data_IF_585439610240
#
_entry.id   IF_585439610240
#
_cell.length_a   1.000
_cell.length_b   1.000
_cell.length_c   1.000
_cell.angle_alpha   90.00
_cell.angle_beta   90.00
_cell.angle_gamma   90.00
#
_symmetry.space_group_name_H-M   'P 1'
#
loop_
_entity.id
_entity.type
_entity.pdbx_description
1 polymer ?
#
# COMPACT_ATOMS: atom_id res chain seq x y z
N UNK A 1 -22.06 1.73 28.26
CA UNK A 1 -21.16 2.44 28.18
C UNK A 1 -19.74 2.02 27.44
N UNK A 2 -19.64 2.83 25.92
CA UNK A 2 -18.60 1.78 25.37
C UNK A 2 -17.49 2.38 26.19
N UNK A 3 -16.66 1.47 26.36
CA UNK A 3 -15.66 1.94 26.78
C UNK A 3 -14.83 2.43 25.38
N UNK A 4 -14.05 3.47 25.91
CA UNK A 4 -13.35 4.33 24.48
C UNK A 4 -12.02 3.63 24.79
N UNK A 5 -11.81 2.79 23.53
CA UNK A 5 -10.72 2.28 23.49
C UNK A 5 -9.09 3.11 24.22
N UNK A 6 -8.62 2.29 24.61
CA UNK A 6 -7.13 3.05 25.06
C UNK A 6 -5.89 2.12 24.82
N UNK A 7 -4.99 2.39 24.58
CA UNK A 7 -3.88 1.56 24.22
C UNK A 7 -2.28 2.38 25.37
N UNK A 8 -1.78 0.64 25.25
CA UNK A 8 -0.32 1.30 25.69
C UNK A 8 0.57 0.52 24.63
N UNK A 9 1.93 1.50 24.72
CA UNK A 9 2.97 1.35 24.03
C UNK A 9 3.61 -0.15 24.12
N UNK A 10 3.75 -1.06 23.33
CA UNK A 10 4.72 -1.63 23.02
C UNK A 10 6.46 -1.28 22.01
N UNK A 11 7.69 -1.53 22.37
CA UNK A 11 8.82 -1.53 21.99
C UNK A 11 9.13 -2.96 21.64
N UNK A 12 9.61 -2.77 20.00
CA UNK A 12 10.75 -3.65 19.30
C UNK A 12 11.65 -3.30 18.50
N UNK A 13 12.64 -4.43 18.33
CA UNK A 13 13.66 -3.35 17.21
C UNK A 13 12.58 -3.58 15.56
N UNK A 14 13.08 -2.32 15.00
CA UNK A 14 12.56 -1.58 13.42
C UNK A 14 11.95 -2.95 12.31
N UNK A 15 13.00 -4.13 12.36
CA UNK A 15 12.69 -5.04 11.48
C UNK A 15 11.76 -5.82 11.88
N UNK A 16 11.04 -5.86 13.42
CA UNK A 16 10.05 -6.93 14.23
C UNK A 16 8.28 -6.18 14.77
N UNK A 17 8.51 -4.79 13.85
CA UNK A 17 7.73 -4.25 14.41
C UNK A 17 6.22 -4.92 13.86
N UNK A 18 6.35 -4.97 11.86
CA UNK A 18 5.08 -5.56 11.84
C UNK A 18 4.62 -6.83 12.23
N UNK A 19 6.05 -7.90 12.71
CA UNK A 19 6.11 -9.13 12.83
C UNK A 19 5.70 -9.63 14.04
N UNK A 20 5.48 -8.09 15.01
CA UNK A 20 5.49 -8.75 16.20
C UNK A 20 3.85 -8.23 16.57
N UNK A 21 3.24 -7.68 15.96
CA UNK A 21 1.88 -6.97 15.83
C UNK A 21 1.27 -8.00 14.84
N UNK A 22 1.28 -8.74 14.55
CA UNK A 22 0.89 -10.08 13.37
C UNK A 22 0.96 -10.66 14.44
N UNK A 23 2.00 -11.41 15.28
CA UNK A 23 2.02 -12.72 16.08
C UNK A 23 1.49 -12.39 17.57
N UNK A 24 1.24 -11.25 17.90
CA UNK A 24 0.44 -10.83 19.14
C UNK A 24 -1.51 -10.95 18.72
N UNK A 25 -1.47 -10.70 17.04
CA UNK A 25 -3.09 -10.73 16.79
C UNK A 25 -3.74 -11.93 16.93
N UNK A 26 -2.66 -12.80 16.26
CA UNK A 26 -2.48 -14.19 16.03
C UNK A 26 -3.18 -15.12 17.31
N UNK A 27 -2.21 -14.22 18.24
CA UNK A 27 -3.13 -15.24 19.85
C UNK A 27 -4.10 -14.35 20.75
N UNK A 28 -4.97 -13.58 20.02
CA UNK A 28 -5.84 -13.07 20.13
C UNK A 28 -6.14 -11.65 20.93
N UNK A 29 -4.75 -11.04 21.05
CA UNK A 29 -4.40 -9.47 21.12
C UNK A 29 -4.68 -8.62 20.80
N UNK A 30 -5.87 -7.15 21.22
CA UNK A 30 -6.04 -6.10 20.42
C UNK A 30 -4.62 -5.62 20.22
N UNK A 31 -4.18 -5.52 19.18
CA UNK A 31 -2.91 -5.04 19.12
C UNK A 31 -2.94 -4.06 17.32
N UNK A 32 -2.19 -2.97 16.87
CA UNK A 32 -2.26 -2.08 16.14
C UNK A 32 -0.90 -1.52 15.78
N UNK A 33 -0.53 -1.57 14.69
CA UNK A 33 0.72 -0.28 14.21
C UNK A 33 0.77 -0.13 13.36
N UNK A 34 0.81 1.32 13.26
CA UNK A 34 0.21 2.30 11.10
C UNK A 34 1.55 1.53 10.42
N UNK A 35 0.94 1.14 9.33
CA UNK A 35 1.43 0.69 8.09
C UNK A 35 1.27 1.67 6.96
N UNK A 36 2.47 1.61 6.24
CA UNK A 36 2.53 2.26 4.51
C UNK A 36 2.82 1.37 3.92
N UNK A 37 2.20 1.33 2.54
CA UNK A 37 2.95 0.20 1.23
C UNK A 37 4.12 1.45 1.01
N UNK A 38 5.62 0.75 0.95
CA UNK A 38 6.32 1.10 -0.02
C UNK A 38 6.87 0.29 -0.86
N UNK A 39 7.66 0.74 -2.02
CA UNK A 39 7.93 0.51 -3.16
C UNK A 39 9.43 0.04 -2.71
N UNK A 40 9.92 -0.64 -2.54
CA UNK A 40 11.49 -1.12 -2.56
C UNK A 40 11.93 -2.00 -3.52
N UNK A 41 13.51 -1.56 -4.28
CA UNK A 41 13.97 -1.89 -5.45
C UNK A 41 14.43 -3.28 -4.99
N UNK A 42 13.94 -4.35 -5.53
CA UNK A 42 14.67 -5.47 -5.17
C UNK A 42 16.24 -5.80 -6.29
N UNK A 43 17.03 -6.17 -5.28
CA UNK A 43 18.57 -6.12 -5.37
C UNK A 43 19.14 -7.09 -6.54
N UNK A 44 19.17 -7.11 -7.30
CA UNK A 44 19.73 -7.53 -8.67
C UNK A 44 18.84 -8.05 -9.62
N UNK A 45 17.38 -6.95 -9.60
CA UNK A 45 16.24 -6.95 -10.25
C UNK A 45 15.39 -5.77 -10.40
N UNK A 46 15.67 -4.99 -12.15
CA UNK A 46 14.98 -4.03 -12.44
C UNK A 46 13.14 -3.97 -11.73
N UNK A 47 12.59 -4.90 -11.65
CA UNK A 47 11.23 -4.58 -10.89
C UNK A 47 11.38 -4.67 -9.17
N UNK A 48 10.59 -3.32 -8.98
CA UNK A 48 10.51 -2.92 -7.59
C UNK A 48 8.66 -3.65 -7.20
N UNK A 49 9.16 -3.96 -5.80
CA UNK A 49 8.42 -4.92 -5.15
C UNK A 49 7.34 -4.05 -4.06
N UNK A 50 6.22 -4.13 -3.61
CA UNK A 50 5.36 -3.53 -2.82
C UNK A 50 5.64 -3.79 -1.55
N UNK A 51 6.47 -3.87 -0.65
CA UNK A 51 6.11 -4.04 1.01
C UNK A 51 5.64 -2.98 2.18
N UNK A 52 4.68 -4.21 3.06
CA UNK A 52 4.60 -3.02 4.02
C UNK A 52 5.44 -2.58 4.91
N UNK A 53 5.43 -1.52 5.52
CA UNK A 53 6.50 -0.93 6.12
C UNK A 53 5.81 -0.53 7.65
N UNK A 54 6.36 0.08 8.84
CA UNK A 54 5.51 0.79 9.65
C UNK A 54 6.04 1.89 9.81
N UNK A 55 5.28 3.11 9.28
CA UNK A 55 4.89 4.36 9.85
C UNK A 55 6.02 5.03 10.73
N UNK A 56 5.20 4.01 11.97
CA UNK A 56 6.26 4.37 12.88
C UNK A 56 7.21 2.89 13.86
N UNK A 57 8.62 2.70 13.06
CA UNK A 57 9.11 1.69 13.30
C UNK A 57 9.14 1.47 14.94
N UNK A 58 9.39 0.48 15.24
CA UNK A 58 9.90 -0.09 16.75
C UNK A 58 8.28 0.32 17.57
N UNK A 59 7.42 0.70 17.55
CA UNK A 59 6.14 0.75 17.71
C UNK A 59 5.12 0.02 17.99
N UNK A 60 4.72 -0.63 18.65
CA UNK A 60 3.39 -1.08 18.57
C UNK A 60 2.55 -1.08 19.59
N UNK A 61 0.93 -0.55 19.42
CA UNK A 61 0.02 -0.15 20.07
C UNK A 61 -0.72 -1.60 20.37
N UNK A 62 -0.98 -2.23 21.83
CA UNK A 62 -1.74 -3.05 22.28
C UNK A 62 -2.96 -2.31 23.26
N UNK A 63 -4.13 -2.82 23.10
CA UNK A 63 -5.05 -2.37 24.62
C UNK A 63 -4.69 -2.51 25.63
N UNK A 64 -5.19 -0.68 26.09
CA UNK A 64 -4.80 -1.05 27.62
C UNK A 64 -5.21 -1.45 28.67
N UNK A 65 -6.27 -2.57 28.53
CA UNK A 65 -6.92 -3.22 29.31
C UNK A 65 -5.78 -4.76 29.12
N UNK A 66 -5.47 -5.28 28.12
CA UNK A 66 -4.54 -6.57 28.06
C UNK A 66 -2.70 -6.12 29.28
N UNK A 67 -3.05 -5.30 29.27
CA UNK A 67 -1.05 -4.51 29.83
C UNK A 67 -0.51 -6.20 30.75
N UNK A 68 -1.45 -6.60 31.59
CA UNK A 68 -1.02 -7.49 32.36
C UNK A 68 -0.96 -8.75 32.36
N UNK A 69 -1.57 -8.98 31.05
CA UNK A 69 -1.33 -10.29 30.10
C UNK A 69 -0.21 -10.36 28.75
N UNK A 70 0.15 -9.45 28.79
CA UNK A 70 1.62 -8.58 28.09
C UNK A 70 2.42 -8.64 28.76
N UNK A 71 2.72 -8.57 30.31
CA UNK A 71 3.36 -8.77 31.06
C UNK A 71 3.70 -10.76 31.79
N UNK A 72 2.45 -11.08 31.65
CA UNK A 72 2.44 -13.07 31.86
C UNK A 72 3.47 -13.17 30.50
N UNK A 73 3.25 -12.96 29.20
CA UNK A 73 3.97 -13.22 28.02
C UNK A 73 5.55 -12.61 28.39
N UNK A 74 5.92 -11.32 28.67
CA UNK A 74 7.04 -11.03 28.64
C UNK A 74 7.77 -11.95 30.17
N UNK A 75 7.20 -12.88 30.68
CA UNK A 75 7.39 -13.61 32.09
C UNK A 75 7.91 -14.95 31.68
N UNK A 76 7.48 -15.35 30.00
CA UNK A 76 7.65 -16.73 29.76
C UNK A 76 8.89 -16.87 29.16
N UNK A 77 9.41 -18.20 29.88
CA UNK A 77 11.21 -18.24 29.62
C UNK A 77 10.81 -18.50 27.90
N UNK A 78 9.98 -18.87 27.37
CA UNK A 78 10.07 -19.19 25.56
C UNK A 78 8.55 -18.19 25.52
N UNK A 79 8.92 -17.16 24.95
CA UNK A 79 8.13 -16.53 24.36
C UNK A 79 7.81 -17.31 22.54
N UNK A 80 6.74 -17.46 22.33
CA UNK A 80 6.53 -17.68 21.01
C UNK A 80 6.40 -16.07 19.92
N UNK A 81 6.56 -14.87 20.39
CA UNK A 81 6.76 -13.54 20.11
C UNK A 81 7.93 -13.15 19.75
N UNK A 82 7.97 -12.31 18.54
CA UNK A 82 9.14 -11.66 18.79
C UNK A 82 9.73 -10.73 19.93
N UNK A 83 10.84 -10.54 19.85
CA UNK A 83 11.19 -9.90 21.38
C UNK A 83 10.73 -8.47 21.44
N UNK A 84 10.18 -8.15 22.77
CA UNK A 84 9.00 -6.54 22.90
C UNK A 84 9.42 -6.38 24.47
N UNK A 85 9.54 -5.13 24.62
CA UNK A 85 9.40 -4.37 26.10
C UNK A 85 7.84 -3.57 26.07
N UNK A 86 7.56 -3.51 27.14
CA UNK A 86 5.86 -2.27 27.03
C UNK A 86 7.09 -0.99 27.26
N UNK A 87 6.59 0.04 26.84
CA UNK A 87 7.13 1.27 27.23
C UNK A 87 6.76 1.95 28.52
N UNK A 88 7.42 2.49 29.26
CA UNK A 88 7.32 2.84 30.54
C UNK A 88 8.25 4.62 30.66
N UNK A 89 7.70 5.74 31.10
CA UNK A 89 7.75 6.49 31.79
C UNK A 89 8.06 6.85 33.60
N UNK A 90 8.98 6.58 33.65
CA UNK A 90 9.54 6.00 35.17
C UNK A 90 9.26 4.58 35.32
N UNK A 91 7.97 4.68 36.63
CA UNK A 91 7.39 3.71 37.13
C UNK A 91 6.03 2.96 35.94
N UNK A 92 5.94 4.16 35.37
CA UNK A 92 4.42 4.14 34.87
C UNK A 92 3.94 3.41 33.42
N UNK A 93 3.72 2.59 33.05
CA UNK A 93 2.93 2.65 31.65
C UNK A 93 2.02 3.91 31.27
N UNK A 94 2.47 4.37 30.73
CA UNK A 94 1.62 5.26 29.65
C UNK A 94 0.39 4.80 29.37
N UNK A 95 -1.14 5.34 29.36
CA UNK A 95 -2.05 4.91 28.50
C UNK A 95 -2.87 5.87 28.02
N UNK A 96 -2.88 5.67 26.47
CA UNK A 96 -3.40 6.53 25.34
C UNK A 96 -4.52 6.87 24.95
N UNK A 97 -5.30 7.29 25.05
CA UNK A 97 -6.62 7.53 24.52
C UNK A 97 -6.88 7.35 22.67
N UNK A 98 -7.89 6.70 22.22
CA UNK A 98 -8.08 6.43 20.97
C UNK A 98 -8.46 7.53 20.30
N UNK A 99 -8.24 8.85 20.70
CA UNK A 99 -8.42 10.16 20.01
C UNK A 99 -6.95 10.72 19.44
N UNK A 100 -6.08 10.21 20.57
CA UNK A 100 -4.68 10.65 20.55
C UNK A 100 -3.63 9.78 19.02
N UNK A 101 -4.38 8.80 18.90
CA UNK A 101 -3.93 7.75 17.74
C UNK A 101 -4.55 8.10 16.49
N UNK A 102 -5.96 9.03 16.47
CA UNK A 102 -6.42 9.45 15.51
C UNK A 102 -5.57 10.10 14.35
N UNK A 103 -4.79 10.17 14.71
CA UNK A 103 -3.67 11.19 13.00
C UNK A 103 -2.46 10.02 12.82
N UNK A 104 -2.82 9.56 13.13
CA UNK A 104 -1.54 7.81 12.88
C UNK A 104 -2.69 7.17 12.08
N UNK A 105 -3.91 7.18 12.79
CA UNK A 105 -4.73 6.44 11.36
C UNK A 105 -5.37 6.59 10.66
N UNK A 106 -5.18 8.08 10.31
CA UNK A 106 -5.39 9.03 9.18
C UNK A 106 -4.12 9.13 8.47
N UNK A 107 -3.13 9.08 9.27
CA UNK A 107 -1.54 9.42 8.12
C UNK A 107 -1.77 7.91 7.64
N UNK A 108 -1.92 6.34 8.47
CA UNK A 108 -2.37 5.27 7.61
C UNK A 108 -3.10 4.60 5.98
N UNK A 109 -4.07 5.48 6.52
CA UNK A 109 -4.79 5.61 5.35
C UNK A 109 -4.95 6.72 4.55
N UNK A 110 -3.90 7.63 4.44
CA UNK A 110 -3.32 8.32 3.44
C UNK A 110 -2.07 7.74 2.68
N UNK A 111 -1.40 6.99 3.67
CA UNK A 111 -0.46 6.04 2.93
C UNK A 111 -0.78 5.08 2.33
N UNK A 112 -1.44 3.73 2.68
CA UNK A 112 -2.49 3.06 1.92
C UNK A 112 -3.21 3.33 0.63
N UNK A 113 -3.67 4.55 0.53
CA UNK A 113 -4.40 4.93 -0.53
C UNK A 113 -3.63 5.98 -1.56
N UNK A 114 -2.23 5.79 -1.29
CA UNK A 114 -1.63 6.56 -2.24
C UNK A 114 -1.38 5.36 -3.34
N UNK A 115 -2.00 5.18 -4.65
CA UNK A 115 -1.77 4.66 -5.67
C UNK A 115 -0.64 5.64 -6.46
N UNK A 116 0.88 4.56 -6.72
CA UNK A 116 1.62 5.07 -7.98
C UNK A 116 0.93 6.02 -8.71
N UNK A 117 1.97 6.95 -9.54
CA UNK A 117 2.02 7.25 -10.62
C UNK A 117 1.53 6.49 -11.84
N UNK A 118 2.05 5.57 -11.44
CA UNK A 118 1.84 4.17 -12.53
C UNK A 118 0.71 3.57 -12.52
N UNK A 119 0.14 3.41 -11.81
CA UNK A 119 -1.11 3.21 -11.09
C UNK A 119 -2.14 3.49 -11.14
N UNK A 120 -2.32 4.76 -11.24
CA UNK A 120 -3.37 5.39 -11.72
C UNK A 120 -2.93 5.63 -12.97
N UNK A 121 -2.20 5.76 -13.92
CA UNK A 121 -2.05 5.66 -15.59
C UNK A 121 -2.57 4.49 -15.67
N UNK A 122 -2.56 3.37 -14.85
CA UNK A 122 -3.04 1.73 -15.63
C UNK A 122 -4.50 1.56 -15.42
N UNK A 123 -5.04 2.18 -14.57
CA UNK A 123 -6.72 2.62 -14.60
C UNK A 123 -7.01 3.44 -15.48
N UNK A 124 -6.45 4.56 -15.42
CA UNK A 124 -6.93 6.04 -16.48
C UNK A 124 -6.76 5.22 -17.85
N UNK A 125 -5.51 4.37 -18.20
CA UNK A 125 -5.40 3.95 -19.73
C UNK A 125 -4.93 2.56 -19.97
N UNK A 126 -6.33 1.85 -19.56
CA UNK A 126 -5.44 0.21 -19.47
C UNK A 126 -5.23 -0.01 -21.04
N UNK A 127 -4.29 -1.05 -21.07
CA UNK A 127 -3.45 -1.93 -21.85
C UNK A 127 -4.96 -2.37 -23.25
N UNK A 128 -4.82 -2.09 -24.21
CA UNK A 128 -5.84 -2.39 -25.33
C UNK A 128 -6.92 -1.39 -25.06
N UNK A 129 -6.41 -0.12 -24.38
CA UNK A 129 -7.65 0.74 -24.71
C UNK A 129 -7.33 1.91 -25.87
N UNK A 130 -8.87 2.49 -26.99
CA UNK A 130 -8.50 3.28 -27.37
C UNK A 130 -8.18 4.42 -27.30
N UNK A 131 -7.38 5.15 -27.53
CA UNK A 131 -6.89 7.02 -27.03
C UNK A 131 -6.80 8.06 -28.16
N UNK A 132 -7.01 9.19 -28.37
CA UNK A 132 -6.90 10.13 -28.99
C UNK A 132 -5.78 11.21 -28.39
N UNK A 133 -5.10 11.66 -29.43
CA UNK A 133 -3.86 12.37 -28.85
C UNK A 133 -4.64 13.93 -29.38
N UNK A 134 -4.46 14.56 -28.34
CA UNK A 134 -5.22 15.99 -28.43
C UNK A 134 -4.31 17.08 -28.28
N UNK A 135 -3.00 17.02 -28.09
CA UNK A 135 -1.75 17.57 -28.22
C UNK A 135 -0.33 17.04 -29.12
N UNK A 136 0.22 18.22 -29.38
CA UNK A 136 1.58 18.23 -30.05
C UNK A 136 1.53 17.67 -31.79
N UNK A 137 2.81 17.14 -31.94
CA UNK A 137 3.04 16.58 -33.15
C UNK A 137 2.11 16.08 -34.00
N UNK A 138 1.68 14.60 -33.30
CA UNK A 138 0.38 13.60 -33.50
C UNK A 138 -0.81 13.93 -33.16
N UNK A 139 -1.63 15.26 -32.85
CA UNK A 139 -2.55 15.76 -32.09
C UNK A 139 -3.56 14.97 -33.75
N UNK A 140 -4.75 14.88 -33.47
CA UNK A 140 -6.00 13.80 -34.39
C UNK A 140 -5.70 12.54 -34.42
N UNK A 141 -4.42 12.07 -34.18
CA UNK A 141 -4.14 10.58 -33.87
C UNK A 141 -4.99 9.84 -33.13
N UNK A 142 -5.30 8.56 -33.45
CA UNK A 142 -5.73 7.76 -32.76
C UNK A 142 -4.99 6.51 -32.76
N UNK A 143 -4.84 5.80 -31.40
CA UNK A 143 -4.21 4.44 -31.63
C UNK A 143 -4.77 3.75 -30.20
N UNK A 144 -4.21 2.85 -29.83
CA UNK A 144 -4.34 1.75 -28.60
C UNK A 144 -2.90 1.86 -28.29
N UNK A 145 -3.37 1.59 -26.42
CA UNK A 145 -2.18 1.52 -25.77
C UNK A 145 -1.79 0.09 -25.40
N UNK A 146 -0.41 0.06 -25.88
CA UNK A 146 0.37 -0.74 -25.59
C UNK A 146 1.24 -1.22 -24.43
N UNK A 147 1.24 -0.14 -24.16
CA UNK A 147 2.30 -0.23 -22.49
C UNK A 147 2.34 1.15 -21.99
N UNK A 148 2.91 1.42 -20.53
CA UNK A 148 3.35 2.07 -19.75
C UNK A 148 4.64 2.49 -19.50
N UNK A 149 5.21 3.66 -19.07
CA UNK A 149 6.54 3.90 -18.58
C UNK A 149 6.55 4.61 -17.79
N UNK A 150 5.58 4.95 -17.02
CA UNK A 150 5.05 5.43 -15.63
C UNK A 150 5.41 6.81 -15.55
N UNK A 151 5.79 7.86 -16.83
CA UNK A 151 5.47 9.10 -17.03
C UNK A 151 4.66 9.43 -18.47
N UNK A 152 4.72 7.87 -19.02
CA UNK A 152 4.17 8.07 -20.68
C UNK A 152 3.47 7.14 -20.64
N UNK A 153 2.94 7.09 -22.18
CA UNK A 153 1.78 5.54 -22.20
C UNK A 153 2.34 5.30 -23.85
N UNK A 154 2.55 4.09 -24.11
CA UNK A 154 3.03 4.04 -25.46
C UNK A 154 1.97 3.54 -26.03
N UNK A 155 1.33 3.97 -26.92
CA UNK A 155 0.54 4.27 -28.36
C UNK A 155 0.91 3.18 -29.85
N UNK A 156 0.17 2.60 -29.98
CA UNK A 156 0.56 2.27 -31.25
C UNK A 156 -0.64 3.67 -32.37
N UNK A 157 -0.14 4.33 -33.25
CA UNK A 157 -0.82 4.78 -34.31
C UNK A 157 -0.94 3.85 -35.43
N UNK A 158 -2.40 4.02 -36.48
CA UNK A 158 -2.20 3.08 -37.87
C UNK A 158 -1.59 2.04 -37.70
N UNK A 159 -1.75 1.06 -36.06
CA UNK A 159 -1.02 -0.56 -36.54
C UNK A 159 0.51 -0.28 -36.39
N UNK A 160 1.22 0.50 -36.87
CA UNK A 160 2.53 0.76 -37.57
C UNK A 160 3.58 1.23 -36.82
N UNK A 161 3.09 2.62 -35.66
CA UNK A 161 3.84 3.30 -35.40
C UNK A 161 3.77 3.43 -33.65
N UNK A 162 4.94 2.63 -32.79
CA UNK A 162 5.06 3.23 -31.84
C UNK A 162 5.54 4.58 -31.11
N UNK A 163 4.23 5.24 -30.85
CA UNK A 163 4.39 6.69 -29.87
C UNK A 163 4.72 6.61 -28.21
N UNK A 164 5.43 7.43 -27.62
CA UNK A 164 5.37 7.59 -26.03
C UNK A 164 4.89 8.83 -26.31
N UNK A 165 3.87 8.86 -25.50
CA UNK A 165 2.95 10.03 -25.40
C UNK A 165 2.82 10.19 -24.00
N UNK A 166 2.79 11.58 -23.54
CA UNK A 166 2.99 11.83 -21.90
C UNK A 166 1.05 11.74 -21.34
N UNK A 167 1.25 11.47 -20.85
CA UNK A 167 -0.23 11.35 -20.19
C UNK A 167 -1.20 12.08 -20.32
N UNK A 168 -0.78 13.81 -20.49
CA UNK A 168 -1.99 15.14 -20.42
C UNK A 168 -2.08 15.25 -21.70
N UNK A 169 -1.50 14.70 -22.52
CA UNK A 169 -1.98 15.07 -24.35
C UNK A 169 -2.79 14.02 -24.66
N UNK A 170 -3.19 13.40 -23.82
CA UNK A 170 -4.34 11.71 -24.57
C UNK A 170 -5.73 12.08 -23.43
N UNK A 171 -6.45 11.89 -24.15
CA UNK A 171 -7.91 12.10 -24.08
C UNK A 171 -8.29 10.51 -24.21
N UNK A 172 -9.40 10.47 -23.45
CA UNK A 172 -10.14 8.68 -23.22
C UNK A 172 -11.36 9.34 -24.06
N UNK A 173 -11.54 8.67 -25.53
CA UNK A 173 -13.35 8.71 -25.68
C UNK A 173 -13.87 7.47 -25.48
N UNK A 174 -13.58 7.16 -24.37
CA UNK A 174 -14.03 5.38 -23.34
C UNK A 174 -15.42 6.51 -22.60
N UNK A 175 -16.51 6.53 -24.10
CA UNK A 175 -17.74 5.92 -23.57
C UNK A 175 -17.63 4.17 -23.23
N UNK A 176 -17.77 3.94 -21.79
CA UNK A 176 -17.91 2.11 -21.89
C UNK A 176 -18.93 2.03 -22.62
N UNK A 177 -18.44 1.28 -23.43
CA UNK A 177 -18.94 -0.18 -23.94
C UNK A 177 -18.55 -1.29 -23.74
N UNK A 178 -18.96 -2.46 -23.06
CA UNK A 178 -18.68 -2.99 -22.46
C UNK A 178 -18.99 -4.63 -23.32
N UNK A 179 -17.91 -5.36 -23.55
CA UNK A 179 -17.67 -6.68 -24.16
C UNK A 179 -18.22 -6.67 -25.44
N UNK A 180 -17.19 -7.29 -26.16
CA UNK A 180 -17.21 -8.82 -26.97
C UNK A 180 -16.60 -9.43 -27.19
N UNK A 181 -16.04 -10.35 -27.55
CA UNK A 181 -15.59 -11.56 -28.34
C UNK A 181 -14.07 -11.70 -29.11
N UNK A 182 -13.17 -12.47 -28.64
CA UNK A 182 -11.91 -12.40 -29.16
C UNK A 182 -12.14 -12.71 -30.51
N UNK A 183 -11.21 -13.16 -31.23
CA UNK A 183 -11.01 -13.37 -32.76
C UNK A 183 -9.69 -14.81 -32.69
N UNK A 184 -10.47 -16.02 -32.60
CA UNK A 184 -9.70 -17.52 -32.62
C UNK A 184 -8.54 -16.80 -33.96
N UNK A 185 -7.33 -17.66 -33.60
CA UNK A 185 -6.19 -17.87 -34.37
C UNK A 185 -6.42 -19.10 -35.03
N UNK A 186 -6.94 -19.20 -36.30
CA UNK A 186 -6.70 -20.11 -37.49
C UNK A 186 -4.94 -20.20 -37.85
N UNK A 187 -4.25 -21.23 -37.69
CA UNK A 187 -3.45 -21.79 -38.49
C UNK A 187 -3.72 -22.60 -39.39
N UNK A 188 -3.24 -22.82 -40.45
CA UNK A 188 -2.96 -23.38 -41.91
C UNK A 188 -2.10 -24.86 -41.08
#
# INVERSE_FOLDING_TARGET
MTDVAKWCILRTSAGRTIPLAKSLADAGFVVWTPIAMVSRRIPRRTKREKREAPLMPTFVFADAAEINDLFRVLRDPISPHPAFSIFHVGPRVPVIADLEVAELRAAEDRARGRKTGLELQREQFPIGCAVRIVEGVATGLEGEVVGHDGKSVIVIGNGRMRLKIATFMLRTDAVHKGKSSAPAFAAA
#
